data_IF_891716502776
#
_entry.id   IF_891716502776
#
_cell.length_a   1.000
_cell.length_b   1.000
_cell.length_c   1.000
_cell.angle_alpha   90.00
_cell.angle_beta   90.00
_cell.angle_gamma   90.00
#
_symmetry.space_group_name_H-M   'P 1'
#
loop_
_entity.id
_entity.type
_entity.pdbx_description
1 polymer ?
#
# COMPACT_ATOMS: atom_id res chain seq x y z
N UNK A 1 -16.45 8.77 21.77
CA UNK A 1 -15.62 7.37 21.55
C UNK A 1 -13.93 8.55 22.50
N UNK A 2 -13.79 8.02 23.68
CA UNK A 2 -12.27 8.37 23.91
C UNK A 2 -11.41 7.90 23.36
N UNK A 3 -10.10 8.65 22.84
CA UNK A 3 -9.23 8.50 21.76
C UNK A 3 -9.03 6.67 22.24
N UNK A 4 -9.21 6.53 20.79
CA UNK A 4 -8.78 4.28 20.71
C UNK A 4 -7.59 4.95 19.95
N UNK A 5 -6.64 4.32 20.04
CA UNK A 5 -6.04 4.16 19.44
C UNK A 5 -5.47 3.26 18.25
N UNK A 6 -6.01 2.93 17.64
CA UNK A 6 -6.63 1.78 16.96
C UNK A 6 -5.42 0.92 16.09
N UNK A 7 -4.20 1.19 16.57
CA UNK A 7 -3.24 0.71 15.58
C UNK A 7 -1.90 0.47 16.56
N UNK A 8 -2.43 0.46 18.08
CA UNK A 8 -1.26 -0.31 19.54
C UNK A 8 -2.63 -1.39 19.10
N UNK A 9 -2.20 -2.69 19.38
CA UNK A 9 -2.78 -4.23 19.34
C UNK A 9 -2.10 -5.42 19.23
N UNK A 10 -3.09 -6.75 18.73
CA UNK A 10 -2.49 -7.80 18.73
C UNK A 10 -3.55 -8.59 17.67
N UNK A 11 -2.57 -9.34 16.68
CA UNK A 11 -3.47 -10.61 16.41
C UNK A 11 -4.32 -11.80 16.39
N UNK A 12 -5.29 -11.73 16.42
CA UNK A 12 -6.12 -12.64 17.16
C UNK A 12 -6.85 -13.73 16.30
N UNK A 13 -7.00 -14.79 16.41
CA UNK A 13 -7.60 -15.37 15.65
C UNK A 13 -9.44 -15.15 15.25
N UNK A 14 -9.69 -15.30 14.39
CA UNK A 14 -10.91 -15.65 14.16
C UNK A 14 -11.54 -15.89 13.12
N UNK A 15 -12.67 -17.02 12.91
CA UNK A 15 -12.58 -18.03 12.19
C UNK A 15 -13.45 -17.70 11.02
N UNK A 16 -14.20 -16.34 11.21
CA UNK A 16 -15.19 -16.14 10.29
C UNK A 16 -14.25 -15.15 9.36
N UNK A 17 -12.77 -14.71 9.29
CA UNK A 17 -12.40 -14.33 7.94
C UNK A 17 -11.85 -15.14 7.19
N UNK A 18 -11.14 -15.19 5.74
CA UNK A 18 -11.21 -13.98 5.13
C UNK A 18 -12.25 -13.06 4.83
N UNK A 19 -11.89 -12.05 4.68
CA UNK A 19 -13.52 -11.10 4.05
C UNK A 19 -14.39 -11.59 2.78
N UNK A 20 -13.38 -12.29 2.14
CA UNK A 20 -14.21 -13.13 1.02
C UNK A 20 -13.34 -14.15 0.95
N UNK A 21 -13.73 -15.20 -0.14
CA UNK A 21 -13.02 -16.71 -0.24
C UNK A 21 -12.25 -16.39 -0.95
N UNK A 22 -10.85 -17.36 -1.33
CA UNK A 22 -10.15 -17.59 -2.07
C UNK A 22 -10.45 -18.13 -3.27
N UNK A 23 -9.35 -17.52 -4.45
CA UNK A 23 -9.87 -17.79 -5.80
C UNK A 23 -11.33 -17.01 -6.06
N UNK A 24 -12.24 -16.50 -5.57
CA UNK A 24 -13.03 -15.91 -5.58
C UNK A 24 -13.12 -14.46 -6.31
N UNK A 25 -12.09 -14.22 -6.22
CA UNK A 25 -11.57 -12.44 -7.34
C UNK A 25 -10.83 -12.61 -8.51
N UNK A 26 -11.04 -12.61 -9.30
CA UNK A 26 -10.28 -12.82 -10.72
C UNK A 26 -9.39 -11.44 -10.75
N UNK A 27 -9.04 -10.37 -10.31
CA UNK A 27 -8.35 -9.60 -10.30
C UNK A 27 -7.44 -8.99 -9.27
N UNK A 28 -7.17 -10.10 -8.65
CA UNK A 28 -5.67 -10.42 -7.74
C UNK A 28 -4.79 -10.86 -8.74
N UNK A 29 -3.98 -9.84 -8.85
CA UNK A 29 -2.17 -10.07 -9.63
C UNK A 29 -1.72 -11.48 -9.51
N UNK A 30 -1.56 -12.05 -10.34
CA UNK A 30 -0.46 -13.51 -9.99
C UNK A 30 0.64 -13.53 -8.67
N UNK A 31 1.34 -12.90 -8.44
CA UNK A 31 2.02 -12.56 -7.71
C UNK A 31 1.72 -12.64 -6.09
N UNK A 32 0.24 -12.33 -5.98
CA UNK A 32 -0.46 -11.91 -4.91
C UNK A 32 -1.35 -12.89 -4.30
N UNK A 33 -1.83 -13.68 -5.72
CA UNK A 33 -2.43 -15.07 -5.82
C UNK A 33 -2.17 -16.13 -4.99
N UNK A 34 -1.62 -15.97 -3.99
CA UNK A 34 -1.37 -17.44 -3.16
C UNK A 34 -1.94 -18.74 -3.37
N UNK A 35 -2.92 -18.51 -3.49
CA UNK A 35 -3.90 -19.65 -3.31
C UNK A 35 -4.43 -20.47 -4.72
N UNK A 36 -3.68 -19.61 -5.89
CA UNK A 36 -3.52 -19.96 -7.35
C UNK A 36 -2.29 -20.76 -7.43
N UNK A 37 -1.64 -19.87 -6.95
CA UNK A 37 0.08 -20.82 -6.70
C UNK A 37 0.07 -21.61 -5.64
N UNK A 38 -1.02 -21.96 -5.47
CA UNK A 38 -0.49 -23.53 -4.92
C UNK A 38 -0.42 -23.65 -3.14
N UNK A 39 -0.08 -22.58 -2.27
CA UNK A 39 -0.10 -22.33 -1.13
C UNK A 39 -1.06 -22.98 -0.42
N UNK A 40 -0.66 -23.84 0.73
CA UNK A 40 -2.13 -25.07 1.44
C UNK A 40 -2.29 -24.34 2.58
N UNK A 41 -1.12 -23.51 3.52
CA UNK A 41 -1.78 -23.35 4.53
C UNK A 41 -2.40 -22.05 4.39
N UNK A 42 -3.63 -22.12 5.51
CA UNK A 42 -4.37 -21.26 5.75
C UNK A 42 -4.85 -19.83 7.17
N UNK A 43 -4.23 -20.55 7.79
CA UNK A 43 -4.11 -20.19 8.79
C UNK A 43 -3.81 -18.61 8.84
N UNK A 44 -2.71 -18.05 8.09
CA UNK A 44 -2.43 -16.82 8.47
C UNK A 44 -3.72 -15.74 7.91
N UNK A 45 -4.67 -16.69 7.02
CA UNK A 45 -6.00 -15.63 6.62
C UNK A 45 -6.83 -15.55 7.48
N UNK A 46 -6.97 -16.52 8.64
CA UNK A 46 -7.63 -16.63 10.09
C UNK A 46 -7.40 -15.49 11.46
N UNK A 47 -6.71 -14.18 10.82
CA UNK A 47 -6.15 -13.52 12.04
C UNK A 47 -6.97 -11.89 11.48
N UNK A 48 -7.19 -11.71 12.65
CA UNK A 48 -7.76 -9.92 12.61
C UNK A 48 -7.34 -9.63 13.65
N UNK A 49 -6.95 -7.90 13.58
CA UNK A 49 -6.33 -7.21 14.26
C UNK A 49 -7.31 -6.50 15.60
N UNK A 50 -7.05 -6.64 16.58
CA UNK A 50 -7.58 -6.39 17.78
C UNK A 50 -6.97 -5.23 18.51
N UNK A 51 -7.22 -4.14 18.44
CA UNK A 51 -6.56 -3.17 19.11
C UNK A 51 -6.49 -2.61 20.71
N UNK A 52 -5.97 -2.79 21.65
CA UNK A 52 -6.09 -2.84 22.94
C UNK A 52 -7.07 -2.06 23.74
N UNK A 53 -7.19 -1.00 23.20
CA UNK A 53 -8.26 -0.39 23.98
C UNK A 53 -9.68 -0.11 23.23
N UNK A 54 -9.85 -0.54 22.27
CA UNK A 54 -11.08 -0.89 21.76
C UNK A 54 -11.49 -1.58 20.68
N UNK A 55 -12.67 -1.48 19.94
CA UNK A 55 -12.89 -2.82 18.57
C UNK A 55 -12.69 -2.07 17.91
N UNK A 56 -12.26 -2.12 16.58
CA UNK A 56 -12.72 -1.95 15.01
C UNK A 56 -13.50 -2.65 14.58
N UNK A 57 -14.48 -1.70 13.42
CA UNK A 57 -15.64 -2.68 13.33
C UNK A 57 -15.17 -3.28 12.09
N UNK A 58 -15.48 -4.45 11.74
CA UNK A 58 -15.56 -5.53 10.57
C UNK A 58 -15.66 -4.56 8.85
N UNK A 59 -15.36 -4.80 8.04
CA UNK A 59 -15.81 -4.32 7.02
C UNK A 59 -16.63 -4.93 6.68
N UNK A 60 -17.65 -4.27 6.26
CA UNK A 60 -19.25 -4.35 5.95
C UNK A 60 -18.64 -3.77 4.48
N UNK A 61 -18.73 -4.62 3.58
CA UNK A 61 -18.74 -4.26 2.20
C UNK A 61 -19.30 -3.58 1.20
N UNK A 62 -20.74 -3.83 1.90
CA UNK A 62 -22.13 -3.19 1.18
C UNK A 62 -21.84 -1.78 1.87
N UNK A 63 -21.82 -1.43 3.50
CA UNK A 63 -22.39 -0.30 3.64
C UNK A 63 -20.96 0.84 3.59
N UNK A 64 -19.63 -0.29 3.05
CA UNK A 64 -18.90 0.73 2.28
C UNK A 64 -19.07 1.26 1.31
N UNK A 65 -19.31 0.48 0.31
CA UNK A 65 -20.28 0.75 -1.15
C UNK A 65 -20.78 1.83 -0.70
N UNK A 66 -22.24 1.80 0.02
CA UNK A 66 -22.80 2.63 -0.09
C UNK A 66 -22.17 4.14 0.86
N UNK A 67 -21.21 4.03 1.24
CA UNK A 67 -20.65 5.28 1.71
C UNK A 67 -19.85 5.94 0.83
N UNK A 68 -19.56 5.16 -0.40
CA UNK A 68 -18.33 5.48 -1.17
C UNK A 68 -19.69 5.68 -2.83
N UNK A 69 -20.76 5.74 -2.48
CA UNK A 69 -21.86 6.09 -3.26
C UNK A 69 -21.59 7.22 -4.10
N UNK A 70 -21.16 7.57 -5.48
CA UNK A 70 -21.16 8.66 -6.32
C UNK A 70 -19.54 9.29 -5.94
N UNK A 71 -18.75 8.53 -5.11
CA UNK A 71 -17.40 9.04 -5.15
C UNK A 71 -15.88 8.65 -4.97
N UNK A 72 -15.13 9.04 -5.49
CA UNK A 72 -13.84 8.54 -5.53
C UNK A 72 -12.69 8.26 -4.29
N UNK A 73 -12.62 6.74 -4.88
CA UNK A 73 -11.66 6.43 -3.03
C UNK A 73 -10.04 6.05 -4.47
N UNK A 74 -9.43 6.69 -4.00
CA UNK A 74 -7.98 6.86 -4.77
C UNK A 74 -7.13 6.13 -3.75
N UNK A 75 -5.90 5.43 -4.52
CA UNK A 75 -4.43 4.63 -3.66
C UNK A 75 -3.82 5.58 -4.56
N UNK A 76 -2.68 6.04 -3.90
CA UNK A 76 -1.53 6.45 -4.86
C UNK A 76 0.08 6.31 -4.09
N UNK A 77 0.58 5.48 -4.93
CA UNK A 77 1.74 5.01 -4.34
C UNK A 77 2.52 4.04 -5.09
N UNK A 78 3.24 2.87 -3.94
CA UNK A 78 4.15 1.84 -5.03
C UNK A 78 3.13 0.72 -4.82
N UNK A 79 3.79 -0.66 -5.46
CA UNK A 79 3.16 -1.78 -5.42
C UNK A 79 2.67 -1.98 -4.38
N UNK A 80 2.62 -1.70 -3.01
CA UNK A 80 2.25 -2.07 -1.56
C UNK A 80 0.51 -1.38 -1.45
N UNK A 81 0.89 -0.55 -2.16
CA UNK A 81 -0.57 0.18 -2.56
C UNK A 81 -1.48 -0.37 -3.56
N UNK A 82 -0.93 -0.87 -4.54
CA UNK A 82 -1.22 -1.88 -5.00
C UNK A 82 -1.99 -3.11 -4.33
N UNK A 83 -1.17 -3.55 -4.04
CA UNK A 83 -1.90 -4.97 -2.92
C UNK A 83 -3.08 -4.41 -2.37
N UNK A 84 -3.08 -3.44 -1.42
CA UNK A 84 -3.78 -3.12 -0.69
C UNK A 84 -5.04 -2.68 -1.74
N UNK A 85 -4.84 -2.17 -2.50
CA UNK A 85 -5.91 -1.84 -3.36
C UNK A 85 -6.89 -2.83 -4.06
N UNK A 86 -5.66 -3.99 -4.41
CA UNK A 86 -6.45 -5.10 -4.93
C UNK A 86 -7.68 -5.88 -4.21
N UNK A 87 -6.86 -6.02 -2.80
CA UNK A 87 -7.45 -6.07 -1.74
C UNK A 87 -9.05 -5.68 -1.43
N UNK A 88 -9.09 -4.33 -1.33
CA UNK A 88 -10.34 -3.79 -1.51
C UNK A 88 -11.51 -3.66 -2.59
N UNK A 89 -10.94 -3.40 -3.72
CA UNK A 89 -11.91 -3.86 -4.79
C UNK A 89 -12.56 -5.43 -4.75
N UNK A 90 -11.24 -6.70 -4.42
CA UNK A 90 -11.90 -8.03 -3.85
C UNK A 90 -13.10 -8.05 -2.86
N UNK A 91 -12.50 -7.25 -1.83
CA UNK A 91 -13.61 -7.30 -0.83
C UNK A 91 -14.87 -6.85 -1.65
N UNK A 92 -14.70 -5.36 -1.95
CA UNK A 92 -16.15 -4.81 -2.62
C UNK A 92 -16.73 -5.63 -4.03
N UNK A 93 -15.97 -5.73 -4.67
CA UNK A 93 -16.83 -6.87 -5.66
C UNK A 93 -17.23 -7.64 -5.48
N UNK A 94 -16.87 -9.03 -4.13
CA UNK A 94 -17.39 -10.15 -3.71
C UNK A 94 -19.13 -9.94 -2.93
N UNK A 95 -19.00 -8.56 -2.82
CA UNK A 95 -20.88 -7.82 -2.06
C UNK A 95 -21.73 -7.63 -3.11
N UNK A 96 -21.18 -7.50 -4.16
CA UNK A 96 -22.09 -6.78 -5.53
C UNK A 96 -22.63 -7.79 -5.96
N UNK A 97 -24.16 -8.03 -6.32
CA UNK A 97 -24.31 -9.47 -6.58
C UNK A 97 -24.76 -9.52 -8.38
N UNK A 98 -24.43 -8.55 -9.22
CA UNK A 98 -23.97 -8.89 -10.85
C UNK A 98 -22.75 -8.09 -10.98
N UNK A 99 -22.02 -9.22 -10.81
CA UNK A 99 -20.26 -8.66 -10.69
C UNK A 99 -19.48 -8.54 -12.31
N UNK A 100 -20.75 -8.37 -13.26
CA UNK A 100 -20.43 -7.86 -14.50
C UNK A 100 -20.46 -5.91 -14.18
N UNK A 101 -21.40 -6.07 -13.36
CA UNK A 101 -21.48 -4.74 -13.03
C UNK A 101 -19.98 -3.62 -12.48
N UNK A 102 -19.05 -4.90 -12.17
CA UNK A 102 -17.92 -4.23 -11.81
C UNK A 102 -17.15 -4.79 -12.79
N UNK A 103 -16.12 -3.04 -13.49
CA UNK A 103 -15.21 -3.75 -14.19
C UNK A 103 -14.51 -2.77 -14.03
N UNK A 104 -12.83 -3.01 -14.58
CA UNK A 104 -12.00 -1.93 -14.67
C UNK A 104 -11.79 -1.20 -16.18
N UNK A 105 -12.26 -0.08 -15.49
CA UNK A 105 -12.39 1.05 -17.01
C UNK A 105 -11.98 1.18 -18.08
N UNK A 106 -10.81 0.83 -18.68
CA UNK A 106 -10.04 0.51 -19.32
C UNK A 106 -10.18 -1.09 -20.15
N UNK A 107 -10.52 -2.04 -19.45
CA UNK A 107 -10.52 -3.13 -19.74
C UNK A 107 -9.88 -3.98 -19.27
N UNK A 108 -8.88 -3.56 -18.78
CA UNK A 108 -7.63 -4.34 -18.32
C UNK A 108 -7.97 -5.53 -17.33
N UNK A 109 -6.32 -6.19 -17.24
CA UNK A 109 -6.83 -7.34 -16.64
C UNK A 109 -5.34 -7.64 -16.06
N UNK A 110 -4.44 -7.04 -16.38
CA UNK A 110 -2.76 -7.24 -15.58
C UNK A 110 -2.76 -6.02 -15.02
N UNK A 111 -2.60 -5.67 -13.93
CA UNK A 111 -2.04 -4.74 -12.99
C UNK A 111 -0.55 -4.15 -13.02
N UNK A 112 0.26 -4.93 -13.54
CA UNK A 112 2.07 -4.47 -13.45
C UNK A 112 1.97 -3.32 -14.48
N UNK A 113 1.88 -3.57 -15.20
CA UNK A 113 2.48 -2.58 -16.94
C UNK A 113 2.17 -1.12 -16.65
N UNK A 114 1.37 -0.09 -16.35
CA UNK A 114 0.36 0.81 -16.62
C UNK A 114 0.57 2.08 -14.93
N UNK A 115 0.69 2.95 -15.48
CA UNK A 115 0.58 3.99 -14.26
C UNK A 115 -0.53 4.41 -13.79
N UNK A 116 -2.06 3.81 -13.98
CA UNK A 116 -3.00 3.94 -13.28
C UNK A 116 -4.19 2.87 -13.66
N UNK A 117 -4.84 2.78 -12.55
CA UNK A 117 -6.16 1.74 -12.87
C UNK A 117 -7.21 2.02 -12.20
N UNK A 118 -8.74 1.68 -12.76
CA UNK A 118 -9.77 2.47 -12.07
C UNK A 118 -11.03 1.61 -12.44
N UNK A 119 -11.18 0.79 -10.63
CA UNK A 119 -12.41 -0.16 -10.85
C UNK A 119 -13.78 0.71 -10.37
N UNK A 120 -14.69 0.43 -11.91
CA UNK A 120 -16.35 0.80 -11.26
C UNK A 120 -17.33 0.12 -10.56
N UNK A 121 -18.00 -0.02 -9.64
CA UNK A 121 -18.84 -0.17 -9.26
C UNK A 121 -20.33 0.27 -10.06
N UNK A 122 -20.67 0.39 -10.82
CA UNK A 122 -21.94 0.75 -11.16
C UNK A 122 -23.23 1.29 -10.65
N UNK A 123 -23.66 0.11 -10.00
CA UNK A 123 -24.59 0.38 -8.86
C UNK A 123 -24.95 1.44 -7.90
N UNK A 124 -23.30 1.52 -7.64
CA UNK A 124 -22.91 2.63 -6.80
C UNK A 124 -22.57 4.71 -7.48
N UNK A 125 -22.25 3.98 -8.28
CA UNK A 125 -21.82 4.86 -9.14
C UNK A 125 -20.29 5.85 -8.64
N UNK A 126 -19.56 4.69 -7.86
CA UNK A 126 -18.42 4.95 -7.72
C UNK A 126 -17.21 4.39 -8.09
N UNK A 127 -16.06 4.67 -8.11
CA UNK A 127 -14.73 4.47 -8.32
C UNK A 127 -13.60 4.01 -7.26
N UNK A 128 -12.93 2.99 -7.45
CA UNK A 128 -11.67 2.28 -6.64
C UNK A 128 -10.10 2.43 -7.22
N UNK A 129 -9.80 3.28 -7.52
CA UNK A 129 -8.67 3.78 -8.26
C UNK A 129 -7.04 3.37 -7.73
N UNK A 130 -6.05 3.12 -8.40
CA UNK A 130 -4.68 2.93 -8.15
C UNK A 130 -3.66 3.42 -8.93
N UNK A 131 -2.67 5.12 -8.63
CA UNK A 131 -1.88 5.66 -9.31
C UNK A 131 -0.19 5.08 -8.62
N UNK A 132 0.23 4.56 -9.66
CA UNK A 132 2.06 4.29 -9.29
C UNK A 132 2.38 5.18 -9.19
N UNK A 133 2.61 5.58 -7.89
CA UNK A 133 4.01 6.75 -7.90
C UNK A 133 5.03 6.11 -6.91
N UNK A 134 5.64 5.24 -7.09
CA UNK A 134 6.47 4.91 -6.02
C UNK A 134 7.44 5.59 -4.91
N UNK A 135 7.69 6.55 -5.63
CA UNK A 135 8.07 7.97 -4.56
C UNK A 135 7.19 9.37 -3.94
N UNK A 136 6.04 9.17 -4.87
CA UNK A 136 5.28 10.14 -4.60
C UNK A 136 5.74 11.72 -5.88
N UNK A 137 6.94 11.79 -6.25
CA UNK A 137 7.53 12.29 -6.94
C UNK A 137 7.85 12.36 -7.86
N UNK A 138 8.46 13.00 -9.01
CA UNK A 138 8.48 12.46 -10.16
C UNK A 138 10.03 11.89 -10.79
N UNK A 139 9.58 11.12 -11.24
CA UNK A 139 10.36 10.01 -11.34
C UNK A 139 10.78 11.24 -13.38
N UNK A 140 12.32 11.44 -13.56
CA UNK A 140 12.59 12.27 -14.87
C UNK A 140 13.51 11.23 -15.66
N UNK A 141 14.12 12.48 -16.94
CA UNK A 141 15.02 11.95 -17.97
C UNK A 141 15.60 13.28 -17.93
N UNK A 142 17.31 13.16 -17.62
CA UNK A 142 18.29 14.25 -18.17
C UNK A 142 18.69 13.92 -19.73
N UNK A 143 19.20 15.23 -20.35
CA UNK A 143 19.80 14.55 -21.25
C UNK A 143 21.30 15.39 -20.71
N UNK A 144 22.30 13.94 -21.10
CA UNK A 144 24.07 14.64 -20.60
C UNK A 144 24.46 14.53 -21.96
N UNK A 145 25.97 15.42 -21.75
CA UNK A 145 26.95 15.85 -22.39
C UNK A 145 27.14 13.72 -23.32
N UNK A 146 27.05 13.61 -24.42
CA UNK A 146 26.88 12.45 -25.51
C UNK A 146 25.57 12.32 -25.91
N UNK A 147 24.88 12.90 -25.61
CA UNK A 147 23.71 12.10 -26.21
C UNK A 147 22.94 10.99 -25.54
N UNK A 148 23.67 10.64 -24.27
CA UNK A 148 22.95 10.18 -23.37
C UNK A 148 22.22 10.68 -22.40
N UNK A 149 20.82 9.70 -22.39
CA UNK A 149 19.82 10.08 -21.33
C UNK A 149 20.21 9.79 -19.75
N UNK A 150 20.01 10.12 -18.94
CA UNK A 150 20.02 9.60 -17.23
C UNK A 150 19.15 9.92 -16.66
N UNK A 151 18.48 8.80 -16.05
CA UNK A 151 17.35 8.60 -15.31
C UNK A 151 17.44 9.38 -13.94
N UNK A 152 16.62 10.12 -13.32
CA UNK A 152 16.55 11.52 -12.36
C UNK A 152 15.56 11.02 -11.66
N UNK A 153 15.48 11.52 -10.07
CA UNK A 153 14.22 11.57 -9.38
C UNK A 153 13.88 12.94 -8.91
N UNK A 154 12.94 13.77 -9.54
CA UNK A 154 12.71 15.48 -9.04
C UNK A 154 12.15 15.43 -7.89
N UNK A 155 13.15 15.68 -6.67
CA UNK A 155 12.45 15.74 -5.69
C UNK A 155 11.49 17.16 -4.72
N UNK A 156 11.89 17.95 -5.97
CA UNK A 156 11.12 19.07 -6.31
C UNK A 156 9.64 19.56 -6.93
N UNK A 157 9.23 17.97 -7.61
CA UNK A 157 7.92 17.93 -8.30
C UNK A 157 7.21 16.85 -7.54
N UNK A 158 5.88 16.68 -7.39
CA UNK A 158 4.74 15.66 -7.76
C UNK A 158 5.18 14.99 -8.94
N UNK A 159 4.44 14.11 -8.41
CA UNK A 159 4.15 13.13 -9.86
C UNK A 159 3.09 13.36 -10.72
N UNK A 160 3.08 13.28 -12.00
CA UNK A 160 2.80 13.69 -13.09
C UNK A 160 0.68 13.51 -12.69
N UNK A 161 0.82 12.31 -12.62
CA UNK A 161 -1.08 12.22 -12.54
C UNK A 161 -1.46 12.88 -11.47
N UNK A 162 -0.72 13.49 -10.65
CA UNK A 162 -1.38 14.00 -9.07
C UNK A 162 -2.31 14.96 -9.19
N UNK A 163 -2.61 15.48 -11.06
CA UNK A 163 -3.62 16.47 -11.48
C UNK A 163 -5.17 15.33 -11.80
N UNK A 164 -5.05 14.18 -12.26
CA UNK A 164 -6.10 13.64 -12.22
C UNK A 164 -7.18 13.00 -10.93
N UNK A 165 -6.12 12.91 -9.51
CA UNK A 165 -6.74 12.59 -8.19
C UNK A 165 -6.52 13.59 -7.17
N UNK A 166 -6.08 14.64 -7.52
CA UNK A 166 -6.49 15.64 -6.24
C UNK A 166 -7.82 15.92 -5.62
N UNK A 167 -8.69 16.02 -6.73
CA UNK A 167 -10.43 16.94 -6.21
C UNK A 167 -10.96 15.42 -5.97
N UNK A 168 -10.60 14.10 -5.98
CA UNK A 168 -10.90 12.81 -5.16
C UNK A 168 -11.33 12.99 -3.83
N UNK A 169 -12.49 12.22 -3.63
CA UNK A 169 -13.02 12.44 -1.94
C UNK A 169 -12.39 11.45 -1.25
N UNK A 170 -11.79 10.41 -1.42
CA UNK A 170 -10.69 9.70 -0.56
C UNK A 170 -8.94 9.51 -1.10
N UNK A 171 -8.17 9.84 -0.62
CA UNK A 171 -7.04 9.47 -1.37
C UNK A 171 -5.92 9.16 -0.58
N UNK A 172 -5.64 7.75 -0.37
CA UNK A 172 -4.41 6.95 0.50
C UNK A 172 -3.32 7.00 -0.21
N UNK A 173 -2.16 7.40 0.65
CA UNK A 173 -0.93 7.57 -0.11
C UNK A 173 -0.10 6.58 0.52
N UNK A 174 1.27 6.35 -0.13
CA UNK A 174 1.80 5.91 0.57
C UNK A 174 3.38 5.64 0.11
N UNK A 175 3.83 5.72 0.49
CA UNK A 175 5.81 5.68 -0.03
C UNK A 175 7.20 4.78 0.59
N UNK A 176 7.56 4.14 0.43
CA UNK A 176 8.68 3.53 1.22
C UNK A 176 10.08 2.32 0.79
N UNK A 177 9.13 1.34 -0.31
CA UNK A 177 9.92 -0.24 -0.39
C UNK A 177 11.09 0.27 -1.61
N UNK A 178 10.94 1.69 -2.26
CA UNK A 178 11.63 2.10 -3.11
C UNK A 178 12.81 3.10 -3.02
N UNK A 179 12.89 3.56 -1.42
CA UNK A 179 13.70 4.27 -0.56
C UNK A 179 14.78 3.40 0.03
N UNK A 180 15.60 3.15 -1.06
CA UNK A 180 16.67 2.09 -0.28
C UNK A 180 18.09 2.69 -1.44
N UNK A 181 19.06 2.10 -0.98
CA UNK A 181 20.23 2.70 -1.58
C UNK A 181 20.60 2.06 -3.22
N UNK A 182 20.44 0.34 -3.22
CA UNK A 182 19.65 -0.30 -4.31
C UNK A 182 19.15 0.34 -5.85
N UNK A 183 17.87 0.38 -5.20
CA UNK A 183 16.83 0.88 -5.91
C UNK A 183 16.78 2.54 -6.07
N UNK A 184 17.84 3.54 -5.70
CA UNK A 184 17.97 5.05 -5.70
C UNK A 184 19.52 5.30 -6.45
N UNK A 185 19.80 4.12 -7.15
CA UNK A 185 21.48 4.17 -7.84
C UNK A 185 22.65 5.21 -6.88
N UNK A 186 22.22 4.29 -5.82
CA UNK A 186 23.78 4.68 -4.79
C UNK A 186 23.51 5.92 -3.53
N UNK A 187 22.01 6.22 -4.75
CA UNK A 187 21.92 7.93 -4.23
C UNK A 187 23.29 8.89 -4.94
N UNK A 188 23.79 7.87 -6.15
CA UNK A 188 24.64 8.90 -6.63
C UNK A 188 23.74 9.63 -7.92
N UNK A 189 24.34 11.08 -8.36
CA UNK A 189 24.27 11.08 -9.44
C UNK A 189 22.43 10.95 -10.28
N UNK A 190 21.53 11.34 -9.41
CA UNK A 190 20.04 10.52 -9.32
C UNK A 190 18.68 11.51 -8.79
N UNK A 191 19.32 11.97 -7.59
CA UNK A 191 18.22 13.03 -7.22
C UNK A 191 18.66 14.72 -8.25
N UNK A 192 17.64 15.00 -8.08
CA UNK A 192 17.36 16.60 -8.74
C UNK A 192 16.25 17.10 -8.18
N UNK A 193 16.79 18.73 -7.87
CA UNK A 193 15.92 19.96 -7.70
C UNK A 193 16.28 20.97 -8.71
N UNK A 194 15.36 21.30 -9.59
CA UNK A 194 15.51 22.35 -10.30
C UNK A 194 16.43 21.22 -11.67
N UNK A 195 17.47 22.29 -12.12
CA UNK A 195 18.53 21.82 -12.57
C UNK A 195 20.02 21.04 -12.12
N UNK A 196 19.73 20.79 -11.22
CA UNK A 196 20.91 20.34 -9.96
C UNK A 196 20.69 19.35 -9.91
N UNK A 197 21.41 18.59 -10.45
CA UNK A 197 21.84 16.76 -10.17
C UNK A 197 22.96 16.61 -8.89
N UNK A 198 22.30 15.69 -7.70
CA UNK A 198 22.77 15.98 -6.61
C UNK A 198 24.23 14.90 -6.89
N UNK A 199 25.86 15.03 -6.84
CA UNK A 199 26.29 14.22 -6.79
C UNK A 199 26.27 12.80 -5.79
N UNK A 200 26.02 13.15 -4.73
CA UNK A 200 25.47 12.37 -4.44
C UNK A 200 24.69 12.70 -2.92
N UNK A 201 23.60 11.98 -2.49
CA UNK A 201 22.52 12.34 -2.05
C UNK A 201 22.11 11.39 -0.51
N UNK A 202 22.41 11.44 0.40
CA UNK A 202 21.58 10.69 1.52
C UNK A 202 20.05 10.07 0.94
N UNK A 203 19.98 8.83 1.07
CA UNK A 203 18.55 8.16 0.48
C UNK A 203 17.31 9.12 1.73
N UNK A 204 17.40 8.95 3.14
CA UNK A 204 17.34 9.86 3.91
C UNK A 204 16.28 11.11 3.57
N UNK A 205 17.39 12.28 3.65
CA UNK A 205 17.69 13.04 3.40
C UNK A 205 16.79 13.42 1.56
N UNK A 206 16.69 12.34 0.61
CA UNK A 206 16.30 12.30 -0.24
C UNK A 206 14.48 12.29 0.48
N UNK A 207 14.47 11.32 0.44
CA UNK A 207 13.26 11.10 1.04
C UNK A 207 12.04 11.88 1.96
N UNK A 208 13.19 12.80 2.95
CA UNK A 208 12.36 14.11 3.43
C UNK A 208 11.76 15.16 2.81
N UNK A 209 12.99 15.33 1.70
CA UNK A 209 12.63 16.18 0.51
C UNK A 209 11.64 16.05 -0.31
N UNK A 210 11.14 14.86 -0.94
CA UNK A 210 10.32 14.17 -1.20
C UNK A 210 8.85 14.56 -0.65
N UNK A 211 8.92 14.30 1.09
CA UNK A 211 7.49 14.22 1.59
C UNK A 211 7.16 15.60 2.11
N UNK A 212 8.40 16.73 2.02
CA UNK A 212 8.48 18.05 1.99
C UNK A 212 7.95 18.80 0.56
N UNK A 213 7.86 17.63 -0.44
CA UNK A 213 7.10 18.06 -1.77
C UNK A 213 5.80 18.36 -1.91
N UNK A 214 5.39 16.47 -1.69
CA UNK A 214 4.41 16.47 -1.32
C UNK A 214 3.42 16.86 -0.46
N UNK A 215 3.73 17.00 0.70
CA UNK A 215 2.65 18.04 1.96
C UNK A 215 3.00 19.97 1.12
N UNK A 216 3.86 20.28 1.11
CA UNK A 216 3.17 21.52 0.18
C UNK A 216 2.00 21.21 -1.06
N UNK A 217 2.52 20.17 -1.79
CA UNK A 217 1.52 20.19 -3.16
C UNK A 217 -0.18 20.00 -2.26
N UNK A 218 0.49 18.83 -1.27
CA UNK A 218 -1.53 18.36 -0.69
C UNK A 218 -2.02 20.29 -0.09
N UNK A 219 -1.48 20.77 0.64
CA UNK A 219 -1.74 22.27 1.19
C UNK A 219 -2.08 22.77 0.51
N UNK A 220 -1.54 23.28 -1.09
CA UNK A 220 -2.04 24.26 -2.15
C UNK A 220 -2.91 23.60 -2.90
N UNK A 221 -3.67 21.98 -2.85
CA UNK A 221 -4.29 21.69 -3.93
C UNK A 221 -5.24 20.95 -3.66
N UNK A 222 -5.13 20.14 -2.46
CA UNK A 222 -6.53 19.51 -1.73
C UNK A 222 -7.47 20.23 -0.99
N UNK A 223 -8.68 20.28 -1.17
CA UNK A 223 -9.67 20.97 -0.26
C UNK A 223 -9.98 19.95 1.01
N UNK A 224 -9.12 20.16 1.99
CA UNK A 224 -10.01 19.07 3.18
C UNK A 224 -11.26 19.24 3.63
N UNK A 225 -11.66 20.14 2.87
CA UNK A 225 -13.56 19.76 3.46
C UNK A 225 -14.00 19.20 2.70
N UNK A 226 -13.87 18.94 1.82
CA UNK A 226 -14.57 17.91 0.80
C UNK A 226 -14.02 16.08 0.68
N UNK A 227 -11.76 16.52 0.89
CA UNK A 227 -11.16 15.27 0.56
C UNK A 227 -10.64 14.57 1.91
N UNK A 228 -11.12 13.28 2.14
CA UNK A 228 -10.56 12.88 3.41
C UNK A 228 -8.89 12.62 2.61
N UNK A 229 -7.69 12.92 2.68
CA UNK A 229 -6.22 12.28 2.83
C UNK A 229 -5.99 11.44 3.58
N UNK A 230 -5.65 10.33 3.55
CA UNK A 230 -4.79 9.08 4.71
C UNK A 230 -3.73 8.96 4.34
N UNK A 231 -3.05 8.47 4.79
CA UNK A 231 -1.18 8.06 4.87
C UNK A 231 -1.32 6.73 5.56
N UNK A 232 -0.82 5.51 4.36
CA UNK A 232 -0.35 4.57 5.20
C UNK A 232 0.91 4.44 5.33
N UNK A 233 1.09 3.94 6.45
CA UNK A 233 2.18 3.18 6.70
C UNK A 233 3.61 2.26 6.51
N UNK A 234 4.86 2.53 6.81
CA UNK A 234 5.70 1.86 6.16
C UNK A 234 5.12 -0.30 6.38
N UNK A 235 4.77 -0.99 4.75
CA UNK A 235 4.82 -2.41 5.52
C UNK A 235 6.03 -3.18 5.80
N UNK A 236 5.89 -3.57 6.56
CA UNK A 236 7.25 -4.71 7.03
C UNK A 236 7.77 -5.85 6.02
N UNK A 237 8.54 -5.97 5.68
CA UNK A 237 9.37 -7.10 4.61
C UNK A 237 9.85 -8.26 5.58
N UNK A 238 10.38 -9.35 5.32
CA UNK A 238 10.55 -10.37 6.83
C UNK A 238 11.10 -11.82 5.29
N UNK A 239 12.68 -11.16 5.29
CA UNK A 239 13.71 -11.86 4.96
C UNK A 239 14.51 -12.53 5.88
N UNK A 240 14.70 -13.85 5.84
CA UNK A 240 15.60 -14.44 7.26
C UNK A 240 16.62 -15.06 6.13
N UNK A 241 17.98 -15.56 6.90
CA UNK A 241 18.87 -16.15 6.10
C UNK A 241 19.59 -15.33 5.07
N UNK A 242 19.40 -13.89 4.75
CA UNK A 242 20.12 -13.15 3.41
C UNK A 242 19.22 -11.89 3.29
N UNK A 243 19.13 -10.83 2.64
CA UNK A 243 18.58 -10.17 1.83
C UNK A 243 17.72 -10.32 0.44
N UNK A 244 17.13 -9.60 0.25
CA UNK A 244 15.86 -10.02 -0.85
C UNK A 244 16.55 -10.15 -2.03
N UNK A 245 17.77 -9.54 -2.27
CA UNK A 245 19.13 -9.71 -3.50
C UNK A 245 19.99 -10.81 -2.93
N UNK A 246 20.41 -11.59 -1.99
CA UNK A 246 21.42 -12.53 -1.36
C UNK A 246 20.92 -13.52 -0.84
N UNK A 247 19.72 -13.99 -0.91
CA UNK A 247 19.42 -15.43 -0.94
C UNK A 247 18.83 -15.76 0.57
N UNK A 248 17.83 -14.60 0.73
CA UNK A 248 16.93 -14.45 1.96
C UNK A 248 15.58 -15.04 1.97
N UNK A 249 14.68 -15.84 2.94
CA UNK A 249 13.33 -16.44 2.50
C UNK A 249 12.05 -16.11 3.53
N UNK A 250 11.13 -16.58 3.21
CA UNK A 250 10.17 -16.51 4.33
C UNK A 250 9.10 -17.80 3.92
N UNK A 251 9.88 -18.64 2.89
CA UNK A 251 8.90 -20.19 3.04
C UNK A 251 8.80 -20.89 4.47
N UNK A 252 9.36 -20.49 5.34
CA UNK A 252 9.26 -21.28 6.61
C UNK A 252 8.19 -20.92 7.49
N UNK A 253 7.67 -19.66 7.18
CA UNK A 253 7.23 -18.75 8.09
C UNK A 253 5.36 -19.17 8.15
N UNK A 254 5.26 -19.70 8.99
CA UNK A 254 3.73 -20.50 9.07
C UNK A 254 2.72 -19.69 10.39
N UNK A 255 3.41 -18.55 11.28
CA UNK A 255 2.85 -18.29 12.27
C UNK A 255 3.64 -16.60 12.46
N UNK A 256 3.02 -15.71 12.99
CA UNK A 256 2.88 -14.77 13.06
C UNK A 256 4.11 -14.46 14.42
N UNK A 257 4.47 -13.62 14.65
CA UNK A 257 5.09 -13.00 15.72
C UNK A 257 4.58 -13.00 16.82
N UNK A 258 4.59 -13.50 17.93
CA UNK A 258 3.90 -13.43 19.03
C UNK A 258 4.37 -12.41 20.57
N UNK A 259 5.75 -12.38 20.02
CA UNK A 259 6.52 -11.68 21.50
C UNK A 259 7.41 -10.55 20.62
N UNK A 260 7.16 -9.52 21.30
CA UNK A 260 7.43 -7.88 21.03
C UNK A 260 8.87 -7.81 21.15
N UNK A 261 9.33 -8.49 21.57
CA UNK A 261 11.03 -8.75 21.08
C UNK A 261 11.62 -8.61 19.98
N UNK A 262 10.97 -9.95 19.19
CA UNK A 262 11.01 -9.93 17.65
C UNK A 262 10.62 -9.05 16.78
N UNK A 263 10.56 -7.49 16.97
CA UNK A 263 10.03 -6.93 16.20
C UNK A 263 10.76 -6.05 15.80
N UNK A 264 11.10 -5.41 14.52
CA UNK A 264 12.29 -4.91 13.80
C UNK A 264 11.99 -3.27 14.74
N UNK A 265 13.16 -2.92 14.77
CA UNK A 265 13.26 -1.30 14.78
C UNK A 265 12.29 0.00 14.05
N UNK A 266 11.29 0.73 14.55
CA UNK A 266 10.77 1.46 14.14
C UNK A 266 11.13 1.88 12.69
N UNK A 267 10.83 1.85 11.63
CA UNK A 267 11.68 2.88 10.18
C UNK A 267 12.02 4.51 10.49
N UNK A 268 13.26 5.12 10.67
CA UNK A 268 13.27 6.38 10.35
C UNK A 268 12.80 6.94 9.91
N UNK A 269 12.33 6.33 8.13
CA UNK A 269 11.09 6.80 7.33
C UNK A 269 9.71 7.39 7.98
N UNK A 270 9.58 6.99 8.71
CA UNK A 270 8.00 6.90 9.48
C UNK A 270 8.00 7.96 10.53
N UNK A 271 9.28 8.03 11.06
CA UNK A 271 9.98 9.53 12.02
C UNK A 271 9.26 10.52 11.51
N UNK A 272 10.26 10.46 9.94
CA UNK A 272 10.21 11.69 8.87
C UNK A 272 8.85 12.12 8.41
N UNK A 273 8.01 10.76 8.26
CA UNK A 273 6.60 10.84 7.65
C UNK A 273 5.65 11.57 9.05
N UNK A 274 5.72 11.38 9.99
CA UNK A 274 5.11 11.79 11.17
C UNK A 274 5.57 13.58 11.56
N UNK A 275 6.84 13.72 11.22
CA UNK A 275 7.09 15.15 11.80
C UNK A 275 6.43 15.78 10.36
N UNK A 276 6.68 15.73 9.06
CA UNK A 276 6.26 16.37 8.00
C UNK A 276 4.82 16.58 8.21
N UNK A 277 3.84 15.28 8.55
CA UNK A 277 2.46 15.42 8.57
C UNK A 277 2.16 16.01 9.73
N UNK A 278 3.30 16.31 11.02
CA UNK A 278 2.33 16.88 12.11
C UNK A 278 2.68 18.47 11.57
N UNK A 279 3.17 19.09 10.27
CA UNK A 279 3.60 20.68 10.05
C UNK A 279 3.07 20.88 9.15
N UNK A 280 1.94 19.87 8.44
CA UNK A 280 0.75 20.42 7.25
C UNK A 280 0.04 21.13 7.91
N UNK A 281 -0.94 22.19 7.00
CA UNK A 281 -2.20 22.71 7.09
C UNK A 281 -3.53 21.37 6.77
N UNK A 282 -3.09 20.82 5.73
CA UNK A 282 -4.07 19.93 5.64
C UNK A 282 -4.17 18.83 6.48
N UNK A 283 -5.21 18.40 7.18
CA UNK A 283 -4.77 17.27 8.18
C UNK A 283 -4.96 15.50 7.25
N UNK A 284 -4.12 15.24 7.76
CA UNK A 284 -3.76 13.79 6.89
C UNK A 284 -4.09 12.87 8.13
N UNK A 285 -4.64 11.58 7.79
CA UNK A 285 -5.07 10.39 8.52
C UNK A 285 -3.79 9.75 8.51
N UNK A 286 -2.89 9.43 9.70
CA UNK A 286 -2.04 8.48 9.32
C UNK A 286 -2.43 7.31 9.62
N UNK A 287 -2.33 6.23 8.90
CA UNK A 287 -2.58 4.76 9.21
C UNK A 287 -1.32 3.91 9.64
N UNK A 288 -1.21 3.93 10.87
CA UNK A 288 0.34 3.81 11.32
C UNK A 288 0.17 1.84 11.51
N UNK A 289 -0.05 0.88 10.56
CA UNK A 289 0.12 -0.11 10.08
C UNK A 289 1.78 -1.04 10.59
N UNK A 290 2.60 -0.19 10.44
CA UNK A 290 3.32 -0.50 10.80
C UNK A 290 4.12 -1.36 11.66
N UNK A 291 3.66 -1.41 12.80
CA UNK A 291 3.75 -2.74 14.05
C UNK A 291 2.88 -3.74 13.72
N UNK A 292 2.21 -3.40 13.25
CA UNK A 292 0.84 -4.65 12.62
C UNK A 292 1.28 -5.56 11.77
N UNK A 293 2.02 -4.65 10.49
CA UNK A 293 2.76 -5.65 9.55
C UNK A 293 3.67 -6.21 10.29
N UNK A 294 4.69 -5.93 10.90
CA UNK A 294 5.44 -7.09 11.46
C UNK A 294 5.31 -7.57 12.33
N UNK A 295 4.12 -8.14 12.81
CA UNK A 295 3.63 -9.36 13.36
C UNK A 295 3.92 -10.41 12.07
N UNK A 296 3.82 -10.36 11.15
CA UNK A 296 2.90 -11.12 10.08
C UNK A 296 4.02 -11.51 8.70
N UNK A 297 4.80 -11.74 9.61
CA UNK A 297 5.89 -12.71 8.74
C UNK A 297 5.38 -13.93 8.16
N UNK A 298 4.25 -14.23 8.54
CA UNK A 298 3.59 -15.50 7.80
C UNK A 298 2.88 -15.50 6.58
N UNK A 299 2.53 -13.83 6.26
CA UNK A 299 1.55 -13.92 4.91
C UNK A 299 1.90 -13.69 4.07
N UNK A 300 3.24 -13.34 3.74
CA UNK A 300 3.68 -13.28 2.45
C UNK A 300 4.07 -14.12 1.10
N UNK A 301 3.74 -14.21 0.00
CA UNK A 301 3.64 -14.87 -1.13
C UNK A 301 4.83 -15.84 -0.90
N UNK A 302 6.29 -15.49 -0.78
CA UNK A 302 7.28 -16.11 -0.73
C UNK A 302 7.58 -17.11 -1.61
N UNK A 303 7.38 -18.29 -2.02
CA UNK A 303 7.57 -19.04 -3.37
C UNK A 303 6.28 -19.10 -4.21
N UNK A 304 4.77 -18.41 -3.41
CA UNK A 304 3.85 -18.65 -4.06
C UNK A 304 3.65 -17.42 -4.92
N UNK A 305 4.15 -17.15 -5.54
CA UNK A 305 4.65 -16.01 -6.35
C UNK A 305 3.71 -16.04 -7.25
N UNK A 306 3.71 -17.35 -8.25
CA UNK A 306 3.18 -17.66 -9.80
C UNK A 306 3.53 -18.90 -9.73
N UNK A 307 2.82 -19.30 -11.10
CA UNK A 307 2.23 -20.87 -11.05
C UNK A 307 3.49 -21.64 -11.81
N UNK A 308 4.09 -20.93 -12.73
CA UNK A 308 5.15 -21.72 -14.03
C UNK A 308 6.64 -20.41 -13.43
N UNK A 309 7.25 -21.45 -12.65
CA UNK A 309 8.59 -21.59 -12.22
C UNK A 309 9.37 -21.51 -13.57
N UNK A 310 10.40 -20.79 -13.77
CA UNK A 310 11.47 -21.23 -14.76
C UNK A 310 12.78 -22.53 -13.96
N UNK A 311 13.12 -23.38 -14.99
CA UNK A 311 14.41 -24.22 -14.41
C UNK A 311 15.04 -23.22 -13.32
N UNK A 312 15.73 -22.05 -13.15
CA UNK A 312 16.44 -21.40 -12.64
C UNK A 312 15.75 -20.92 -11.41
N UNK A 313 14.49 -20.48 -11.32
CA UNK A 313 13.76 -20.14 -9.88
C UNK A 313 13.26 -21.87 -9.24
N UNK A 314 12.95 -22.79 -10.20
CA UNK A 314 13.12 -24.26 -8.94
C UNK A 314 14.22 -24.86 -8.66
N UNK A 315 16.05 -24.78 -9.11
CA UNK A 315 16.83 -24.59 -8.95
C UNK A 315 17.37 -23.70 -7.35
N UNK A 316 17.26 -22.51 -7.35
CA UNK A 316 17.74 -21.47 -6.74
C UNK A 316 16.32 -20.65 -5.97
N UNK A 317 14.92 -21.27 -5.28
CA UNK A 317 13.94 -20.85 -4.86
C UNK A 317 14.23 -19.20 -3.63
N UNK A 318 14.99 -19.68 -3.18
CA UNK A 318 15.73 -18.91 -2.29
C UNK A 318 15.88 -17.20 -2.93
N UNK A 319 16.51 -17.50 -4.00
CA UNK A 319 17.17 -16.02 -4.62
C UNK A 319 15.59 -14.96 -5.35
N UNK A 320 14.33 -15.78 -5.10
CA UNK A 320 13.38 -15.21 -5.94
C UNK A 320 12.20 -15.30 -4.91
N UNK A 321 12.17 -15.73 -3.65
CA UNK A 321 10.98 -15.37 -2.44
C UNK A 321 10.67 -13.93 -2.79
N UNK A 322 9.11 -13.90 -2.36
CA UNK A 322 8.52 -12.40 -2.42
C UNK A 322 8.24 -12.16 -1.18
N UNK A 323 8.91 -11.46 -0.23
CA UNK A 323 9.05 -11.50 1.41
C UNK A 323 8.40 -9.72 1.93
N UNK A 324 8.27 -9.43 0.42
CA UNK A 324 7.71 -8.25 0.71
C UNK A 324 6.21 -7.26 0.72
N UNK A 325 5.52 -8.51 -0.50
CA UNK A 325 4.01 -8.14 -0.47
C UNK A 325 3.34 -9.42 0.40
N UNK A 326 1.93 -9.08 -0.13
CA UNK A 326 1.24 -9.90 0.67
C UNK A 326 -0.02 -10.78 -0.12
N UNK A 327 -0.11 -11.67 0.68
CA UNK A 327 -0.88 -12.97 -0.25
C UNK A 327 -2.23 -12.30 0.02
N UNK A 328 -3.34 -12.37 -0.68
CA UNK A 328 -4.99 -11.91 -0.62
C UNK A 328 -5.12 -13.51 -1.24
N UNK A 329 -6.77 -13.46 -0.82
CA UNK A 329 -6.66 -12.56 1.15
C UNK A 329 -5.59 -12.96 2.08
N UNK A 330 -5.78 -11.24 3.11
CA UNK A 330 -4.51 -11.74 4.06
C UNK A 330 -4.64 -9.94 4.68
N UNK A 331 -3.04 -9.83 5.00
CA UNK A 331 -3.31 -8.59 5.99
C UNK A 331 -3.90 -6.79 5.28
N UNK A 332 -3.14 -6.82 4.16
CA UNK A 332 -4.22 -5.32 3.30
C UNK A 332 -5.50 -5.79 3.47
N UNK A 333 -6.61 -6.69 4.19
CA UNK A 333 -7.65 -6.90 3.79
C UNK A 333 -8.04 -6.10 5.16
N UNK A 334 -7.45 -6.48 6.48
CA UNK A 334 -7.19 -5.47 7.75
C UNK A 334 -6.97 -3.97 7.61
N UNK A 335 -5.84 -4.05 6.71
CA UNK A 335 -5.51 -2.13 6.38
C UNK A 335 -6.69 -1.32 5.82
N UNK A 336 -7.62 -1.90 5.13
CA UNK A 336 -8.83 -1.83 4.50
C UNK A 336 -10.00 -1.84 5.51
N UNK A 337 -9.78 -2.58 6.42
CA UNK A 337 -10.67 -1.96 8.03
C UNK A 337 -10.36 -0.82 8.58
N UNK A 338 -9.41 -0.58 8.68
CA UNK A 338 -8.51 0.75 9.19
C UNK A 338 -9.06 1.90 8.18
N UNK A 339 -8.95 1.65 6.97
CA UNK A 339 -9.81 2.79 6.41
C UNK A 339 -11.17 3.00 6.28
N UNK A 340 -11.85 1.63 6.60
CA UNK A 340 -13.59 1.69 6.29
C UNK A 340 -13.85 2.50 7.95
N UNK A 341 -13.17 2.46 8.86
CA UNK A 341 -13.02 2.26 10.47
C UNK A 341 -12.77 3.72 10.43
N UNK A 342 -12.07 4.58 9.56
CA UNK A 342 -11.83 5.86 9.12
C UNK A 342 -13.07 6.91 8.83
N UNK A 343 -13.57 5.69 7.50
CA UNK A 343 -14.82 6.68 7.02
C UNK A 343 -15.91 6.84 7.83
N UNK A 344 -16.16 5.84 8.91
CA UNK A 344 -17.11 5.75 10.06
C UNK A 344 -16.91 7.18 10.73
N UNK A 345 -15.82 7.26 11.37
CA UNK A 345 -15.41 7.82 12.39
C UNK A 345 -15.86 9.45 11.53
N UNK A 346 -15.04 9.83 10.64
CA UNK A 346 -15.80 11.15 9.71
C UNK A 346 -16.72 11.09 9.63
N UNK A 347 -17.91 10.40 9.20
CA UNK A 347 -19.13 10.60 9.13
C UNK A 347 -20.00 10.91 10.58
N UNK A 348 -19.42 10.09 11.56
CA UNK A 348 -20.10 10.59 12.77
C UNK A 348 -19.84 11.80 13.41
N UNK A 349 -18.31 12.35 12.94
CA UNK A 349 -17.83 13.84 13.30
C UNK A 349 -18.79 15.10 12.53
N UNK A 350 -18.63 14.36 11.28
CA UNK A 350 -19.75 15.59 9.95
C UNK A 350 -21.56 15.30 10.35
N UNK A 351 -21.73 14.55 11.34
CA UNK A 351 -23.03 14.58 11.79
C UNK A 351 -23.52 15.53 13.39
N UNK A 352 -22.43 15.41 13.88
CA UNK A 352 -22.19 16.22 15.36
C UNK A 352 -21.73 17.73 15.15
N UNK A 353 -21.45 18.29 14.27
CA UNK A 353 -21.47 19.58 13.78
C UNK A 353 -22.51 19.86 12.67
#
# INVERSE_FOLDING_TARGET
MASCDMFSGNWVRDDSYPLYPEGSCPHIDEPFDCYLNGRRDLAYQKLRWQPSGCSIPRLNPTDMLERLRGKRLVFVGDSLNRNMWESLVCILRNSVKDKRKVFEASGRREFKTEGSYSFLFTDYNCSVEFFRSPFLVQEWEMQVSSGKKKETLRLDLVEQSSLKYKDADFIIFNTGHWWTHEKTALGKDYYQEGNHVYNELNVMDAFHKALLTWSKWIDANVNPRKTLVLFRGYSASHFSGGQWNSGGGCDKESKPITNDQYLSTYPPKMSILEDVIHKMKTPVVYLNITRMADYRKDAHPSIYRKQNLTDEERRSPERFQDCSHWCLPGVPDSWNELVYAQLLIKQHQMRQQ
#
